data_IF_175557909891
#
_entry.id   IF_175557909891
#
_cell.length_a   1.000
_cell.length_b   1.000
_cell.length_c   1.000
_cell.angle_alpha   90.00
_cell.angle_beta   90.00
_cell.angle_gamma   90.00
#
_symmetry.space_group_name_H-M   'P 1'
#
loop_
_entity.id
_entity.type
_entity.pdbx_description
1 polymer ?
#
# COMPACT_ATOMS: atom_id res chain seq x y z
N UNK A 1 14.34 -4.80 -14.10
CA UNK A 1 14.03 -5.99 -13.10
C UNK A 1 14.45 -5.31 -11.98
N UNK A 2 16.17 -5.81 -11.72
CA UNK A 2 16.74 -5.29 -11.04
C UNK A 2 16.47 -3.76 -10.13
N UNK A 3 16.59 -2.74 -11.04
CA UNK A 3 16.60 -1.51 -10.57
C UNK A 3 15.01 -1.26 -9.84
N UNK A 4 13.88 -1.86 -10.54
CA UNK A 4 12.41 -1.91 -9.79
C UNK A 4 12.52 -2.25 -8.40
N UNK A 5 13.17 -3.64 -8.55
CA UNK A 5 12.62 -4.45 -7.05
C UNK A 5 14.33 -3.74 -6.18
N UNK A 6 15.43 -3.00 -6.58
CA UNK A 6 16.21 -2.31 -5.50
C UNK A 6 15.64 -0.90 -5.32
N UNK A 7 15.14 0.08 -6.14
CA UNK A 7 14.13 0.92 -6.44
C UNK A 7 12.62 0.98 -5.36
N UNK A 8 12.06 0.00 -5.36
CA UNK A 8 10.71 0.23 -4.99
C UNK A 8 10.92 -1.02 -3.40
N UNK A 9 11.63 -1.40 -3.23
CA UNK A 9 11.49 -2.20 -1.98
C UNK A 9 13.22 -2.03 -1.11
N UNK A 10 13.17 -2.26 -0.10
CA UNK A 10 14.30 -2.17 1.07
C UNK A 10 15.50 -3.05 0.60
N UNK A 11 15.52 -3.92 -0.73
CA UNK A 11 16.61 -4.91 -1.18
C UNK A 11 17.92 -3.99 -1.10
N UNK A 12 17.29 -2.57 -1.51
CA UNK A 12 19.35 -2.01 -1.54
C UNK A 12 19.73 -1.55 -0.32
N UNK A 13 18.97 -2.09 0.55
CA UNK A 13 19.99 -2.05 1.85
C UNK A 13 20.87 -3.51 1.97
N UNK A 14 20.63 -4.30 0.99
CA UNK A 14 21.54 -5.45 0.91
C UNK A 14 22.75 -4.86 0.13
N UNK A 15 22.96 -4.17 -0.28
CA UNK A 15 24.28 -2.94 -0.69
C UNK A 15 24.85 -2.59 0.35
N UNK A 16 24.47 -2.46 1.34
CA UNK A 16 25.16 -2.25 2.88
C UNK A 16 25.92 -3.45 3.59
N UNK A 17 25.62 -4.97 2.87
CA UNK A 17 26.21 -5.85 3.52
C UNK A 17 27.92 -6.00 3.15
N UNK A 18 28.39 -5.10 2.58
CA UNK A 18 30.01 -4.83 2.74
C UNK A 18 30.72 -3.52 4.02
N UNK A 19 29.72 -3.19 4.52
CA UNK A 19 30.18 -1.79 4.97
C UNK A 19 30.05 -2.88 6.66
N UNK A 20 28.91 -3.56 6.47
CA UNK A 20 28.57 -4.67 7.76
C UNK A 20 29.65 -5.55 8.16
N UNK A 21 30.57 -6.27 6.94
CA UNK A 21 31.36 -7.02 7.10
C UNK A 21 32.63 -6.30 7.29
N UNK A 22 32.70 -5.35 6.89
CA UNK A 22 34.29 -4.09 7.39
C UNK A 22 33.78 -3.94 9.02
N UNK A 23 32.94 -3.46 9.37
CA UNK A 23 32.56 -3.35 10.82
C UNK A 23 32.70 -4.27 11.94
N UNK A 24 32.11 -5.65 11.24
CA UNK A 24 32.81 -6.81 11.74
C UNK A 24 34.14 -7.48 11.87
N UNK A 25 34.72 -7.21 11.15
CA UNK A 25 36.05 -6.99 10.84
C UNK A 25 36.33 -6.09 12.01
N UNK A 26 36.25 -5.48 12.03
CA UNK A 26 36.85 -4.06 13.20
C UNK A 26 36.42 -4.72 14.44
N UNK A 27 35.04 -4.91 14.92
CA UNK A 27 34.88 -5.42 16.25
C UNK A 27 35.89 -7.03 16.26
N UNK A 28 36.27 -7.66 15.60
CA UNK A 28 37.29 -8.77 15.70
C UNK A 28 38.11 -8.35 15.73
N UNK A 29 38.91 -7.04 15.64
CA UNK A 29 40.21 -6.93 16.16
C UNK A 29 40.05 -6.35 17.79
N UNK A 30 39.32 -6.09 17.93
CA UNK A 30 38.93 -5.37 19.23
C UNK A 30 38.56 -6.76 20.40
N UNK A 31 37.91 -7.30 19.62
CA UNK A 31 37.68 -8.68 20.88
C UNK A 31 37.49 -9.96 19.46
N UNK A 32 39.00 -10.41 19.37
CA UNK A 32 39.20 -11.70 18.48
C UNK A 32 37.88 -13.27 18.56
N UNK A 33 37.07 -13.41 20.25
CA UNK A 33 36.35 -14.15 20.22
C UNK A 33 35.02 -13.80 19.86
N UNK A 34 34.69 -12.49 19.71
CA UNK A 34 33.62 -12.08 19.03
C UNK A 34 33.01 -13.03 17.62
N UNK A 35 31.86 -13.55 17.74
CA UNK A 35 31.34 -14.42 16.87
C UNK A 35 30.42 -13.30 15.77
N UNK A 36 29.93 -13.79 14.73
CA UNK A 36 28.70 -12.93 13.53
C UNK A 36 27.97 -12.57 13.98
N UNK A 37 27.41 -14.02 14.86
CA UNK A 37 25.94 -13.78 15.70
C UNK A 37 26.05 -12.84 16.95
N UNK A 38 26.93 -12.98 17.53
CA UNK A 38 27.15 -12.37 18.70
C UNK A 38 27.37 -10.85 18.30
N UNK A 39 27.65 -10.39 17.37
CA UNK A 39 28.00 -8.59 16.44
C UNK A 39 26.58 -8.67 15.63
N UNK A 40 25.64 -9.86 15.64
CA UNK A 40 24.46 -9.27 14.89
C UNK A 40 23.45 -9.12 15.86
N UNK A 41 23.67 -10.00 17.15
CA UNK A 41 22.94 -10.16 18.50
C UNK A 41 23.14 -8.28 18.91
N UNK A 42 24.42 -7.73 19.31
CA UNK A 42 24.63 -6.39 19.96
C UNK A 42 23.84 -5.25 18.94
N UNK A 43 23.87 -5.62 17.73
CA UNK A 43 23.51 -4.32 16.84
C UNK A 43 22.32 -4.50 16.73
N UNK A 44 21.40 -5.36 16.50
CA UNK A 44 19.59 -5.29 16.32
C UNK A 44 19.00 -6.18 17.59
N UNK A 45 19.72 -6.77 18.29
CA UNK A 45 18.86 -7.24 19.44
C UNK A 45 18.62 -6.66 20.58
N UNK A 46 19.77 -6.14 21.22
CA UNK A 46 20.50 -5.55 22.15
C UNK A 46 19.86 -4.26 22.35
N UNK A 47 20.01 -3.70 23.72
CA UNK A 47 19.51 -1.76 23.27
C UNK A 47 20.63 -1.08 23.25
N UNK A 48 20.18 -0.27 21.84
CA UNK A 48 21.03 0.97 21.52
C UNK A 48 21.44 1.74 22.47
N UNK A 49 22.61 1.91 22.41
CA UNK A 49 23.68 2.74 23.07
C UNK A 49 24.78 3.97 22.19
N UNK A 50 24.11 5.19 22.84
CA UNK A 50 25.01 6.21 21.91
C UNK A 50 26.01 6.10 22.38
N UNK A 51 27.18 5.70 22.15
CA UNK A 51 28.78 6.05 22.19
C UNK A 51 29.73 6.68 20.41
N UNK A 52 30.78 6.47 20.52
CA UNK A 52 31.50 6.92 19.18
C UNK A 52 31.42 5.91 18.07
N UNK A 53 30.81 4.69 18.03
CA UNK A 53 30.31 3.85 17.43
C UNK A 53 28.99 4.56 16.22
N UNK A 54 27.91 4.66 17.56
CA UNK A 54 26.41 5.12 16.88
C UNK A 54 26.47 5.47 15.40
N UNK A 55 27.37 6.81 14.86
CA UNK A 55 26.82 6.84 13.32
C UNK A 55 26.95 6.00 12.71
N UNK A 56 28.12 5.30 12.97
CA UNK A 56 28.55 3.95 12.13
C UNK A 56 27.74 2.65 12.33
N UNK A 57 27.38 2.35 13.60
CA UNK A 57 25.53 1.32 13.28
C UNK A 57 24.78 1.71 12.68
N UNK A 58 24.13 3.34 12.60
CA UNK A 58 23.42 3.55 11.74
C UNK A 58 23.58 2.88 10.29
N UNK A 59 24.92 2.79 9.90
CA UNK A 59 25.20 2.35 8.36
C UNK A 59 24.71 1.01 8.37
N UNK A 60 24.68 0.63 9.57
CA UNK A 60 24.06 -0.89 9.08
C UNK A 60 22.70 -1.18 8.41
N UNK A 61 22.79 -2.58 7.65
CA UNK A 61 21.67 -2.90 6.65
C UNK A 61 20.68 -3.27 7.67
N UNK A 62 19.32 -2.37 7.16
CA UNK A 62 18.04 -2.60 8.10
C UNK A 62 18.39 -2.17 9.39
N UNK A 63 19.17 -1.41 9.92
CA UNK A 63 19.16 -0.56 11.00
C UNK A 63 18.21 0.75 11.25
N UNK A 64 18.25 1.27 9.61
CA UNK A 64 17.57 2.45 10.06
C UNK A 64 16.51 2.66 8.94
N UNK A 65 15.32 3.03 9.46
CA UNK A 65 14.28 2.92 8.16
C UNK A 65 14.43 4.64 7.17
N UNK A 66 14.77 4.83 6.30
CA UNK A 66 14.68 5.70 5.40
C UNK A 66 13.44 5.86 5.18
N UNK A 67 12.54 6.83 5.76
CA UNK A 67 11.20 6.58 5.66
C UNK A 67 10.81 7.48 4.08
N UNK A 68 10.98 7.12 2.96
CA UNK A 68 10.51 6.86 1.66
C UNK A 68 9.96 5.74 1.21
N UNK A 69 8.09 5.89 2.19
CA UNK A 69 7.62 5.20 1.53
C UNK A 69 7.17 3.68 1.53
N UNK A 70 6.58 3.47 2.90
CA UNK A 70 6.51 1.79 3.47
C UNK A 70 5.26 1.37 2.57
N UNK A 71 5.54 1.85 1.35
CA UNK A 71 4.66 0.44 0.48
C UNK A 71 5.37 -0.67 1.02
N UNK A 72 4.55 -1.18 2.32
CA UNK A 72 4.67 -2.61 1.66
C UNK A 72 3.53 -3.10 1.08
N UNK A 73 4.31 -3.38 0.06
CA UNK A 73 3.50 -3.75 -1.21
C UNK A 73 3.34 -5.37 -0.98
N UNK A 74 2.66 -5.91 0.34
CA UNK A 74 2.32 -7.05 0.38
C UNK A 74 2.16 -7.39 -0.86
N UNK A 75 2.48 -8.20 -1.61
CA UNK A 75 2.16 -9.28 -2.59
C UNK A 75 1.46 -10.34 -2.54
N UNK A 76 -0.17 -9.98 -2.04
CA UNK A 76 -0.80 -10.93 -1.59
C UNK A 76 -1.64 -11.57 -2.80
N UNK A 77 -1.27 -12.59 -3.24
CA UNK A 77 -1.64 -13.34 -4.75
C UNK A 77 -2.81 -12.76 -4.79
N UNK A 78 -3.29 -12.42 -6.42
CA UNK A 78 -4.53 -11.82 -6.44
C UNK A 78 -5.58 -12.93 -6.20
N UNK A 79 -6.92 -12.33 -5.11
CA UNK A 79 -7.62 -13.25 -4.81
C UNK A 79 -8.67 -13.42 -5.50
N UNK A 80 -9.49 -13.96 -5.86
CA UNK A 80 -10.71 -14.15 -6.52
C UNK A 80 -11.81 -13.77 -6.37
N UNK A 81 -12.07 -12.47 -6.69
CA UNK A 81 -13.38 -12.13 -6.47
C UNK A 81 -14.45 -12.49 -7.54
N UNK A 82 -15.45 -13.42 -6.55
CA UNK A 82 -16.64 -13.73 -7.36
C UNK A 82 -17.85 -12.56 -6.95
N UNK A 83 -17.85 -12.20 -8.17
CA UNK A 83 -19.37 -11.35 -8.03
C UNK A 83 -20.55 -11.85 -8.70
N UNK A 84 -21.50 -12.52 -7.42
CA UNK A 84 -22.66 -12.59 -7.60
C UNK A 84 -23.57 -11.26 -8.49
N UNK A 85 -23.89 -11.59 -9.78
CA UNK A 85 -24.66 -10.91 -9.80
C UNK A 85 -26.16 -10.89 -9.43
N UNK A 86 -26.40 -9.60 -9.25
CA UNK A 86 -27.86 -9.91 -8.28
C UNK A 86 -29.00 -10.30 -9.48
N UNK A 87 -29.82 -11.54 -9.37
CA UNK A 87 -30.78 -11.28 -10.73
C UNK A 87 -31.92 -10.05 -10.58
N UNK A 88 -32.31 -9.52 -12.01
CA UNK A 88 -32.76 -8.51 -12.01
C UNK A 88 -34.12 -9.20 -11.40
N UNK A 89 -34.63 -8.65 -10.35
CA UNK A 89 -36.31 -8.35 -10.18
C UNK A 89 -37.19 -7.83 -10.81
N UNK A 90 -37.53 -8.60 -11.79
CA UNK A 90 -38.85 -8.33 -12.95
C UNK A 90 -40.01 -8.26 -11.18
N UNK A 91 -39.73 -6.22 -11.27
CA UNK A 91 -41.28 -5.78 -10.70
C UNK A 91 -42.49 -6.37 -11.44
N UNK A 92 -43.17 -6.78 -11.79
CA UNK A 92 -44.27 -7.31 -12.42
C UNK A 92 -45.42 -6.11 -12.13
N UNK A 93 -45.12 -4.81 -12.48
CA UNK A 93 -46.48 -3.49 -11.86
C UNK A 93 -47.63 -3.86 -12.57
N UNK A 94 -48.66 -3.89 -12.02
CA UNK A 94 -49.79 -3.74 -12.79
C UNK A 94 -49.98 -2.63 -12.76
N UNK A 95 -49.95 -1.75 -13.83
CA UNK A 95 -50.92 -0.52 -13.73
C UNK A 95 -52.02 -0.45 -14.06
N UNK A 96 -53.33 0.29 -13.54
CA UNK A 96 -54.42 0.86 -13.86
C UNK A 96 -54.64 1.45 -14.85
N UNK A 97 -54.82 0.94 -16.34
CA UNK A 97 -54.97 1.91 -17.50
C UNK A 97 -56.55 2.61 -17.42
N UNK A 98 -56.49 3.65 -16.67
CA UNK A 98 -58.02 4.65 -17.24
C UNK A 98 -58.13 4.55 -18.15
N UNK A 99 -59.38 4.13 -18.76
CA UNK A 99 -59.88 4.76 -19.94
C UNK A 99 -60.66 5.74 -20.14
N UNK A 100 -60.11 7.10 -19.39
CA UNK A 100 -61.17 7.94 -19.37
C UNK A 100 -61.14 8.60 -20.38
N UNK A 101 -62.07 8.95 -21.11
CA UNK A 101 -62.10 9.87 -22.39
C UNK A 101 -61.56 11.72 -22.04
N UNK A 102 -60.53 11.45 -22.65
CA UNK A 102 -59.84 12.70 -22.16
C UNK A 102 -60.57 14.14 -22.75
N UNK A 103 -60.93 14.66 -21.54
CA UNK A 103 -62.04 16.10 -21.67
C UNK A 103 -60.76 16.89 -22.66
N UNK A 104 -60.76 17.25 -23.44
CA UNK A 104 -59.73 18.34 -24.62
C UNK A 104 -59.58 19.63 -23.90
N UNK A 105 -60.66 19.81 -23.36
CA UNK A 105 -60.86 21.11 -22.58
C UNK A 105 -60.06 21.34 -21.35
N UNK A 106 -59.65 20.13 -20.74
CA UNK A 106 -58.92 20.69 -19.47
C UNK A 106 -57.14 20.48 -20.21
N UNK A 107 -56.79 20.36 -21.14
CA UNK A 107 -55.87 20.33 -21.56
C UNK A 107 -54.77 21.90 -22.06
N UNK A 108 -56.07 22.64 -22.07
CA UNK A 108 -55.47 24.04 -23.03
C UNK A 108 -55.57 25.04 -22.14
N UNK A 109 -55.53 25.09 -20.48
CA UNK A 109 -55.00 25.70 -19.37
C UNK A 109 -53.58 25.40 -18.25
N UNK A 110 -52.65 26.14 -19.03
CA UNK A 110 -51.43 26.27 -17.83
C UNK A 110 -50.68 25.08 -18.05
N UNK A 111 -49.94 24.94 -19.11
CA UNK A 111 -49.15 24.20 -19.81
C UNK A 111 -47.99 24.91 -20.20
N UNK A 112 -47.05 25.16 -19.72
CA UNK A 112 -45.47 26.24 -19.75
C UNK A 112 -45.29 25.90 -21.30
N UNK A 113 -45.61 27.44 -22.48
CA UNK A 113 -45.36 26.93 -23.77
C UNK A 113 -43.87 28.27 -23.74
N UNK A 114 -43.32 27.70 -24.22
CA UNK A 114 -41.53 27.99 -24.69
C UNK A 114 -42.12 29.31 -26.03
N UNK A 115 -41.37 30.52 -25.90
CA UNK A 115 -41.45 31.52 -26.61
C UNK A 115 -41.25 31.67 -28.07
N UNK A 116 -42.09 31.39 -29.12
CA UNK A 116 -42.36 31.72 -30.22
C UNK A 116 -41.48 32.89 -31.04
N UNK A 117 -40.40 32.79 -32.03
CA UNK A 117 -39.81 33.38 -32.64
C UNK A 117 -40.89 34.43 -33.94
#
# INVERSE_FOLDING_TARGET
MAVYVFGTTDAYQLLKFPIMVQHFVEHRKEDPKISFTAFLRMHYVDKVVVDDDFDRDMQLPFKTTEACCIAATVSMPAQWVNIEMPHPVVLQQEFFLFDEPMDYALVHGDIFQPPRA
#
